data_IF_831885876914
#
_entry.id   IF_831885876914
#
_cell.length_a   1.000
_cell.length_b   1.000
_cell.length_c   1.000
_cell.angle_alpha   90.00
_cell.angle_beta   90.00
_cell.angle_gamma   90.00
#
_symmetry.space_group_name_H-M   'P 1'
#
loop_
_entity.id
_entity.type
_entity.pdbx_description
1 polymer ?
#
# COMPACT_ATOMS: atom_id res chain seq x y z
N UNK A 1 37.48 29.03 23.58
CA UNK A 1 36.65 29.41 23.23
C UNK A 1 36.21 29.57 21.78
N UNK A 2 35.59 28.43 20.87
CA UNK A 2 34.96 28.41 19.40
C UNK A 2 35.45 26.78 19.50
N UNK A 3 34.21 26.27 19.11
CA UNK A 3 33.55 25.00 18.96
C UNK A 3 34.13 23.91 17.65
N UNK A 4 33.96 22.44 18.12
CA UNK A 4 34.67 21.97 17.08
C UNK A 4 33.11 21.80 16.15
N UNK A 5 33.48 21.35 14.89
CA UNK A 5 32.59 21.09 13.87
C UNK A 5 32.44 19.63 13.72
N UNK A 6 31.32 18.96 13.96
CA UNK A 6 30.83 17.83 13.27
C UNK A 6 30.56 17.96 12.23
N UNK A 7 31.07 17.39 11.55
CA UNK A 7 30.48 17.30 9.71
C UNK A 7 30.19 15.72 9.96
N UNK A 8 28.40 16.03 10.05
CA UNK A 8 27.35 15.00 9.92
C UNK A 8 27.51 14.90 7.96
N UNK A 9 28.31 14.13 7.77
CA UNK A 9 27.82 13.32 5.63
C UNK A 9 26.73 12.91 5.87
N UNK A 10 25.55 13.61 5.60
CA UNK A 10 24.30 13.05 5.59
C UNK A 10 24.46 12.05 4.27
N UNK A 11 24.44 10.74 4.52
CA UNK A 11 24.09 9.74 3.16
C UNK A 11 23.40 10.38 2.25
N UNK A 12 23.42 10.39 0.89
CA UNK A 12 22.26 10.78 -0.23
C UNK A 12 21.43 9.87 0.17
N UNK A 13 20.16 10.96 0.14
CA UNK A 13 18.84 9.49 0.25
C UNK A 13 18.63 9.36 -0.99
N UNK A 14 18.33 7.88 -1.06
CA UNK A 14 18.48 7.34 -2.27
C UNK A 14 16.98 7.83 -2.91
N UNK A 15 16.87 8.48 -3.67
CA UNK A 15 15.92 9.11 -4.83
C UNK A 15 14.85 8.25 -5.35
N UNK A 16 13.64 8.52 -5.40
CA UNK A 16 12.69 7.63 -6.07
C UNK A 16 12.85 8.08 -7.78
N UNK A 17 12.97 6.47 -8.37
CA UNK A 17 13.52 6.66 -9.75
C UNK A 17 12.53 7.79 -10.82
N UNK A 18 13.70 8.20 -11.21
CA UNK A 18 12.99 9.36 -11.84
C UNK A 18 12.80 8.55 -13.34
N UNK A 19 11.84 8.75 -13.70
CA UNK A 19 11.25 8.29 -15.29
C UNK A 19 10.53 6.62 -15.06
N UNK A 20 9.44 6.51 -14.58
CA UNK A 20 8.11 5.98 -14.85
C UNK A 20 7.83 5.43 -16.15
N UNK A 21 8.70 4.93 -17.56
CA UNK A 21 8.71 5.32 -18.64
C UNK A 21 7.18 4.48 -19.43
N UNK A 22 6.50 3.77 -18.53
CA UNK A 22 5.42 2.79 -18.85
C UNK A 22 4.22 4.14 -18.62
N UNK A 23 3.37 3.66 -19.81
CA UNK A 23 2.43 5.35 -19.89
C UNK A 23 0.93 5.05 -18.52
N UNK A 24 0.61 3.36 -18.49
CA UNK A 24 -0.47 3.17 -17.86
C UNK A 24 -0.21 2.07 -16.57
N UNK A 25 -1.58 2.15 -15.91
CA UNK A 25 -1.51 1.79 -14.83
C UNK A 25 -2.85 0.69 -14.52
N UNK A 26 -2.66 -0.53 -14.28
CA UNK A 26 -4.14 -1.12 -14.16
C UNK A 26 -3.72 -2.10 -12.49
N UNK A 27 -5.01 -1.74 -11.68
CA UNK A 27 -5.22 -2.57 -10.63
C UNK A 27 -5.17 -3.81 -10.55
N UNK A 28 -4.54 -4.86 -10.07
CA UNK A 28 -4.52 -6.33 -9.60
C UNK A 28 -4.50 -6.46 -8.36
N UNK A 29 -5.43 -7.31 -7.84
CA UNK A 29 -5.09 -8.58 -7.09
C UNK A 29 -4.27 -9.54 -6.90
N UNK A 30 -3.61 -10.50 -6.42
CA UNK A 30 -2.92 -11.77 -6.16
C UNK A 30 -3.95 -12.95 -6.67
N UNK A 31 -4.49 -13.76 -6.08
CA UNK A 31 -4.98 -14.78 -6.37
C UNK A 31 -5.94 -15.23 -5.68
N UNK A 32 -7.46 -15.58 -5.61
CA UNK A 32 -8.12 -16.31 -4.46
C UNK A 32 -7.44 -17.91 -4.05
N UNK A 33 -7.15 -18.16 -3.15
CA UNK A 33 -6.82 -19.76 -3.06
C UNK A 33 -7.77 -20.65 -3.12
N UNK A 34 -7.90 -21.74 -3.13
CA UNK A 34 -9.50 -22.76 -3.87
C UNK A 34 -10.21 -23.34 -3.04
N UNK A 35 -9.70 -22.82 -1.49
CA UNK A 35 -10.34 -22.87 0.07
C UNK A 35 -10.24 -21.49 0.67
N UNK A 36 -10.91 -20.48 0.38
CA UNK A 36 -11.04 -19.33 1.51
C UNK A 36 -11.71 -19.72 2.58
N UNK A 37 -12.07 -20.67 3.26
CA UNK A 37 -12.46 -21.00 4.14
C UNK A 37 -11.07 -21.53 5.78
N UNK A 38 -9.75 -22.11 4.87
CA UNK A 38 -8.77 -22.03 5.81
C UNK A 38 -7.41 -21.69 5.21
N UNK A 39 -7.45 -20.47 6.16
CA UNK A 39 -5.87 -19.69 5.54
C UNK A 39 -4.96 -20.03 6.18
N UNK A 40 -4.73 -21.27 6.60
CA UNK A 40 -3.64 -22.08 7.53
C UNK A 40 -2.59 -22.50 6.53
N UNK A 41 -3.15 -22.50 5.21
CA UNK A 41 -2.36 -22.93 3.78
C UNK A 41 -2.31 -21.78 2.75
N UNK A 42 -3.07 -20.45 3.11
CA UNK A 42 -2.33 -19.66 2.17
C UNK A 42 -0.77 -19.18 1.72
N UNK A 43 -0.24 -19.99 2.05
CA UNK A 43 1.24 -20.14 2.23
C UNK A 43 1.98 -20.83 1.25
N UNK A 44 1.02 -22.03 0.58
CA UNK A 44 1.67 -23.18 -0.09
C UNK A 44 0.81 -22.74 -1.89
N UNK A 45 0.33 -21.42 -1.70
CA UNK A 45 -0.06 -21.03 -3.21
C UNK A 45 0.61 -19.90 -3.08
N UNK A 46 1.17 -18.80 -2.83
CA UNK A 46 2.22 -17.97 -2.85
C UNK A 46 3.09 -18.64 -4.55
N UNK A 47 3.95 -19.44 -4.49
CA UNK A 47 4.25 -20.08 -5.78
C UNK A 47 3.58 -19.89 -7.17
N UNK A 48 2.42 -20.38 -7.22
CA UNK A 48 1.25 -20.08 -7.94
C UNK A 48 1.16 -18.68 -8.22
N UNK A 49 0.30 -17.89 -7.35
CA UNK A 49 0.05 -16.72 -7.46
C UNK A 49 1.13 -16.01 -8.21
N UNK A 50 2.59 -16.11 -7.48
CA UNK A 50 3.89 -15.76 -8.55
C UNK A 50 3.68 -15.84 -9.75
N UNK A 51 3.48 -17.22 -9.94
CA UNK A 51 3.76 -17.44 -11.53
C UNK A 51 2.71 -16.94 -12.01
N UNK A 52 1.41 -16.90 -11.69
CA UNK A 52 0.63 -16.25 -12.49
C UNK A 52 0.89 -14.90 -12.45
N UNK A 53 0.98 -14.23 -11.96
CA UNK A 53 1.29 -12.56 -12.14
C UNK A 53 2.75 -12.18 -12.49
N UNK A 54 3.67 -13.16 -12.33
CA UNK A 54 4.77 -13.04 -13.83
C UNK A 54 4.16 -13.17 -14.81
N UNK A 55 3.32 -13.83 -15.04
CA UNK A 55 2.42 -13.81 -16.59
C UNK A 55 2.20 -12.48 -17.43
N UNK A 56 1.63 -11.88 -16.14
CA UNK A 56 0.20 -10.98 -16.69
C UNK A 56 1.44 -9.38 -16.78
N UNK A 57 2.61 -9.58 -15.69
CA UNK A 57 3.57 -8.35 -15.79
C UNK A 57 3.97 -8.23 -17.03
N UNK A 58 4.76 -9.72 -17.71
CA UNK A 58 5.22 -10.02 -18.48
C UNK A 58 4.05 -8.89 -19.90
N UNK A 59 2.76 -9.60 -19.82
CA UNK A 59 2.26 -8.54 -20.76
C UNK A 59 2.28 -7.43 -20.68
N UNK A 60 1.52 -6.84 -19.23
CA UNK A 60 1.68 -5.35 -19.07
C UNK A 60 2.91 -4.84 -19.09
N UNK A 61 4.27 -5.44 -18.99
CA UNK A 61 5.14 -4.61 -19.44
C UNK A 61 5.22 -4.27 -20.92
N UNK A 62 5.18 -5.72 -21.58
CA UNK A 62 5.01 -5.73 -23.56
C UNK A 62 3.80 -4.23 -23.93
N UNK A 63 2.69 -4.40 -22.81
CA UNK A 63 1.92 -3.07 -23.11
C UNK A 63 2.06 -1.65 -22.76
N UNK A 64 2.95 -1.54 -22.14
CA UNK A 64 3.65 -0.02 -21.72
C UNK A 64 2.80 0.15 -20.28
N UNK A 65 2.26 -0.34 -19.48
CA UNK A 65 1.80 -0.78 -18.21
C UNK A 65 2.39 -1.46 -16.88
N UNK A 66 2.54 -0.61 -15.93
CA UNK A 66 1.93 -1.14 -14.34
C UNK A 66 1.51 -1.72 -14.22
N UNK A 67 1.74 -3.02 -13.66
CA UNK A 67 0.52 -3.68 -12.33
C UNK A 67 0.82 -2.92 -10.93
N UNK A 68 -0.32 -2.48 -10.28
CA UNK A 68 -0.46 -2.28 -8.84
C UNK A 68 -1.00 -3.71 -7.84
N UNK A 69 -0.35 -4.71 -8.02
CA UNK A 69 -0.69 -5.40 -7.11
C UNK A 69 -1.32 -4.97 -5.76
N UNK A 70 -2.60 -5.32 -5.09
CA UNK A 70 -2.87 -4.42 -4.43
C UNK A 70 -3.30 -5.60 -3.06
N UNK A 71 -3.32 -5.40 -1.54
CA UNK A 71 -3.23 -6.43 -0.71
C UNK A 71 -4.78 -6.54 -0.33
N UNK A 72 -5.10 -7.46 -0.24
CA UNK A 72 -6.51 -7.79 0.05
C UNK A 72 -7.10 -8.87 0.99
N UNK A 73 -8.13 -8.55 1.64
CA UNK A 73 -8.55 -9.95 2.68
C UNK A 73 -8.68 -11.14 1.80
N UNK A 74 -8.90 -12.12 1.98
CA UNK A 74 -8.95 -13.55 1.58
C UNK A 74 -8.73 -14.06 0.36
N UNK A 75 -7.41 -13.27 -0.40
CA UNK A 75 -6.63 -13.71 -1.13
C UNK A 75 -4.97 -14.27 -0.65
N UNK A 76 -4.26 -14.53 -1.52
CA UNK A 76 -2.77 -15.03 -1.04
C UNK A 76 -1.57 -13.85 -0.42
N UNK A 77 -2.07 -12.45 -1.04
CA UNK A 77 -1.11 -11.64 -0.89
C UNK A 77 -1.77 -10.50 -0.14
N UNK A 78 -2.62 -11.26 1.06
CA UNK A 78 -3.37 -10.10 2.36
C UNK A 78 -2.25 -10.14 3.40
N UNK A 79 -1.48 -10.71 3.48
CA UNK A 79 -0.58 -9.86 4.95
C UNK A 79 0.82 -9.30 3.66
N UNK A 80 1.82 -8.78 4.69
CA UNK A 80 3.02 -7.55 4.23
C UNK A 80 3.73 -8.94 4.11
N UNK A 81 4.26 -10.03 4.85
CA UNK A 81 5.34 -11.05 4.44
C UNK A 81 4.83 -11.93 2.94
N UNK A 82 3.32 -12.36 2.69
CA UNK A 82 3.17 -12.70 1.79
C UNK A 82 3.19 -11.90 0.17
N UNK A 83 2.97 -10.89 0.69
CA UNK A 83 2.87 -9.70 -0.38
C UNK A 83 4.16 -9.46 -0.73
N UNK A 84 5.29 -9.39 -0.06
CA UNK A 84 6.87 -9.51 -0.31
C UNK A 84 7.22 -11.06 -0.95
N UNK A 85 6.83 -11.98 -0.45
CA UNK A 85 7.32 -13.26 -1.24
C UNK A 85 6.89 -12.86 -2.59
N UNK A 86 5.33 -12.82 -2.97
CA UNK A 86 5.32 -12.59 -3.75
C UNK A 86 6.05 -11.58 -4.92
N UNK A 87 5.98 -10.37 -4.09
CA UNK A 87 6.89 -9.26 -5.77
C UNK A 87 8.36 -9.66 -5.49
N UNK A 88 8.90 -10.36 -4.50
CA UNK A 88 10.28 -10.59 -4.86
C UNK A 88 10.26 -11.26 -5.79
N UNK A 89 9.14 -12.74 -5.73
CA UNK A 89 9.40 -13.77 -6.62
C UNK A 89 9.10 -13.80 -8.10
N UNK A 90 8.49 -12.74 -8.27
CA UNK A 90 7.89 -11.69 -9.81
C UNK A 90 8.84 -11.12 -10.52
N UNK A 91 9.65 -10.43 -9.53
CA UNK A 91 11.29 -9.97 -9.98
C UNK A 91 10.77 -9.61 -11.35
N UNK A 92 9.67 -8.59 -11.76
CA UNK A 92 9.37 -7.77 -12.61
C UNK A 92 9.09 -5.81 -12.14
N UNK A 93 9.97 -5.00 -13.40
CA UNK A 93 9.31 -3.45 -12.71
C UNK A 93 8.41 -3.37 -13.21
N UNK A 94 7.64 -4.07 -13.77
CA UNK A 94 6.34 -3.73 -14.27
C UNK A 94 4.72 -4.35 -13.18
N UNK A 95 5.88 -5.26 -12.09
CA UNK A 95 4.93 -5.02 -11.17
C UNK A 95 5.46 -4.08 -9.88
N UNK A 96 4.65 -3.82 -9.07
CA UNK A 96 4.49 -2.71 -8.25
C UNK A 96 3.44 -2.89 -7.20
N UNK A 97 3.50 -2.26 -6.05
CA UNK A 97 2.64 -2.85 -4.37
C UNK A 97 1.51 -1.48 -4.87
N UNK A 98 0.23 -1.78 -4.56
CA UNK A 98 -0.99 -0.68 -4.23
C UNK A 98 -0.73 -0.98 -2.67
N UNK A 99 0.18 -0.45 -1.53
CA UNK A 99 -0.70 -0.11 -0.04
C UNK A 99 -1.80 0.05 0.11
N UNK A 100 -2.69 -0.84 0.88
CA UNK A 100 -3.94 -0.52 1.61
C UNK A 100 -3.62 -1.14 3.01
N UNK A 101 -3.32 0.02 4.52
CA UNK A 101 -3.37 -0.38 5.26
C UNK A 101 -4.82 -0.77 5.96
N UNK A 102 -5.90 -0.05 6.12
CA UNK A 102 -6.95 -0.69 6.01
C UNK A 102 -7.27 -2.68 6.14
N UNK A 103 -6.84 -2.44 4.95
CA UNK A 103 -6.97 -4.35 4.66
C UNK A 103 -5.73 -5.29 5.53
N UNK A 104 -4.61 -4.30 5.52
CA UNK A 104 -3.96 -5.24 6.69
C UNK A 104 -4.29 -5.33 8.32
N UNK A 105 -5.01 -4.26 8.51
CA UNK A 105 -5.47 -4.20 9.72
C UNK A 105 -6.17 -5.53 9.79
N UNK A 106 -7.32 -5.63 8.48
CA UNK A 106 -8.43 -6.61 8.50
C UNK A 106 -7.99 -7.97 8.37
N UNK A 107 -6.78 -8.41 8.14
CA UNK A 107 -6.11 -9.68 8.49
C UNK A 107 -5.88 -9.46 9.66
N UNK A 108 -5.61 -8.85 10.70
CA UNK A 108 -5.31 -9.07 12.11
C UNK A 108 -3.34 -8.43 12.03
N UNK A 109 -2.76 -7.62 11.29
CA UNK A 109 -1.78 -6.99 11.09
C UNK A 109 -1.80 -5.92 12.23
N UNK A 110 -1.10 -5.72 13.10
CA UNK A 110 -0.71 -4.46 14.28
C UNK A 110 0.48 -4.19 13.50
N UNK A 111 0.17 -2.42 13.63
CA UNK A 111 1.10 -1.63 13.17
C UNK A 111 2.00 -1.75 11.84
N UNK A 112 0.45 -1.67 10.52
CA UNK A 112 1.31 -2.09 9.58
C UNK A 112 2.46 -1.20 9.15
N UNK A 113 2.15 0.05 8.93
CA UNK A 113 3.46 0.80 8.95
C UNK A 113 4.82 0.93 9.42
N UNK A 114 4.52 1.14 10.96
CA UNK A 114 6.02 0.83 11.98
C UNK A 114 6.38 -0.50 11.93
N UNK A 115 6.30 -1.57 11.47
CA UNK A 115 6.91 -2.95 11.28
C UNK A 115 7.47 -3.29 9.74
N UNK A 116 6.32 -2.67 9.01
CA UNK A 116 6.09 -3.75 7.68
C UNK A 116 7.00 -2.70 6.50
N UNK A 117 6.86 -1.23 6.67
CA UNK A 117 7.23 -0.52 5.62
C UNK A 117 8.29 -0.31 4.87
N UNK A 118 10.11 -0.90 5.46
CA UNK A 118 11.07 -1.35 4.99
C UNK A 118 10.89 -2.27 4.68
N UNK A 119 9.55 -3.43 4.13
CA UNK A 119 9.95 -4.75 3.49
C UNK A 119 9.17 -4.13 2.07
N UNK A 120 7.99 -3.62 2.24
CA UNK A 120 7.48 -3.33 1.08
C UNK A 120 7.77 -2.05 0.29
N UNK A 121 8.43 -1.02 1.07
CA UNK A 121 8.66 -0.05 0.36
C UNK A 121 9.47 0.16 -1.27
N UNK A 122 10.18 -0.69 -0.97
CA UNK A 122 10.91 -0.81 -2.56
C UNK A 122 9.74 -0.89 -3.71
N UNK A 123 8.40 -1.68 -3.71
CA UNK A 123 7.35 -1.53 -4.68
C UNK A 123 6.44 -1.09 -4.55
N UNK A 124 6.32 -0.22 -3.46
CA UNK A 124 5.11 0.60 -3.47
C UNK A 124 5.26 1.97 -4.93
N UNK A 125 3.83 1.86 -5.07
CA UNK A 125 3.84 2.72 -6.36
C UNK A 125 2.37 3.54 -6.17
N UNK A 126 1.83 3.12 -5.23
CA UNK A 126 0.10 3.65 -5.01
C UNK A 126 0.11 3.33 -3.39
N UNK A 127 -1.01 4.24 -3.03
CA UNK A 127 -1.15 4.12 -1.40
C UNK A 127 -3.05 4.18 -1.57
N UNK A 128 -3.57 3.58 -0.96
CA UNK A 128 -4.89 3.86 -0.61
C UNK A 128 -4.70 3.95 0.53
N UNK A 129 -5.11 5.81 0.71
CA UNK A 129 -6.79 6.38 1.93
C UNK A 129 -7.18 5.50 2.85
N UNK A 130 -7.17 4.73 3.18
CA UNK A 130 -8.64 4.02 3.80
C UNK A 130 -7.88 3.76 5.06
N UNK A 131 -9.00 3.49 6.34
CA UNK A 131 -8.35 3.12 7.45
C UNK A 131 -9.10 1.90 8.26
N UNK A 132 -8.73 1.69 9.19
CA UNK A 132 -9.78 0.49 10.10
C UNK A 132 -9.62 0.12 11.12
N UNK A 133 -10.42 -0.25 11.78
CA UNK A 133 -9.90 -0.40 13.58
C UNK A 133 -10.27 -1.90 13.32
N UNK A 134 -8.71 -2.58 13.96
CA UNK A 134 -8.32 -4.20 14.41
C UNK A 134 -9.35 -4.99 15.11
N UNK A 135 -9.93 -4.17 15.90
CA UNK A 135 -10.97 -4.72 17.01
C UNK A 135 -12.44 -5.92 16.37
N UNK A 136 -12.52 -5.28 15.12
CA UNK A 136 -14.06 -5.64 14.51
C UNK A 136 -14.12 -5.20 12.68
N UNK A 137 -12.45 -4.47 12.16
CA UNK A 137 -12.24 -4.66 11.06
C UNK A 137 -13.08 -3.13 9.87
N UNK A 138 -13.77 -2.54 11.44
CA UNK A 138 -14.88 -1.72 10.09
C UNK A 138 -13.98 -0.54 9.98
N UNK A 139 -14.56 0.08 8.47
CA UNK A 139 -13.54 1.43 7.89
C UNK A 139 -14.14 2.16 8.34
N UNK A 140 -12.83 2.83 8.60
CA UNK A 140 -12.90 4.26 8.92
C UNK A 140 -11.85 5.40 7.87
N UNK A 141 -12.07 6.88 8.10
CA UNK A 141 -11.68 7.81 7.08
C UNK A 141 -9.97 7.58 7.86
N UNK A 142 -9.14 8.52 7.07
CA UNK A 142 -7.50 8.57 7.37
C UNK A 142 -7.67 9.03 9.00
N UNK A 143 -6.81 8.58 9.94
CA UNK A 143 -5.85 8.49 10.88
C UNK A 143 -7.64 8.20 12.53
N UNK A 144 -8.25 6.92 12.06
CA UNK A 144 -9.61 6.89 12.56
C UNK A 144 -9.47 5.67 12.87
N UNK A 145 -8.69 5.06 12.91
CA UNK A 145 -8.12 3.49 13.12
C UNK A 145 -6.67 3.17 13.60
N UNK A 146 -6.13 1.76 13.18
CA UNK A 146 -5.18 1.20 13.33
C UNK A 146 -4.22 1.39 12.45
N UNK A 147 -4.80 1.80 11.49
CA UNK A 147 -3.78 1.63 9.68
C UNK A 147 -2.55 2.54 10.18
N UNK A 148 -2.43 3.32 10.83
CA UNK A 148 -1.18 4.08 10.87
C UNK A 148 -1.12 5.17 9.78
N UNK A 149 -2.06 5.55 9.43
CA UNK A 149 -1.97 6.80 8.24
C UNK A 149 -1.06 8.11 8.59
N UNK A 150 -0.85 8.55 9.83
CA UNK A 150 0.12 9.79 10.22
C UNK A 150 1.38 9.20 9.80
N UNK A 151 1.70 7.91 10.35
CA UNK A 151 3.14 7.23 9.90
C UNK A 151 3.17 6.86 9.05
N UNK A 152 2.55 6.17 8.04
CA UNK A 152 2.62 5.96 6.71
C UNK A 152 2.69 7.36 5.59
N UNK A 153 2.05 8.70 5.97
CA UNK A 153 2.54 9.76 5.79
C UNK A 153 3.84 10.23 6.03
N UNK A 154 4.27 10.52 7.28
CA UNK A 154 5.57 10.70 7.56
C UNK A 154 6.46 9.56 6.46
N UNK A 155 6.25 8.53 6.29
CA UNK A 155 7.39 7.43 5.86
C UNK A 155 7.50 7.76 4.30
N UNK A 156 5.91 8.57 3.54
CA UNK A 156 6.08 8.44 2.42
C UNK A 156 6.97 10.05 1.85
N UNK A 157 6.44 10.95 3.13
CA UNK A 157 7.21 12.21 2.76
C UNK A 157 9.03 12.05 3.15
N UNK A 158 9.32 11.42 3.89
CA UNK A 158 10.67 11.73 3.86
C UNK A 158 11.22 10.70 3.60
N UNK A 159 10.35 9.75 2.74
CA UNK A 159 11.66 8.98 1.35
C UNK A 159 11.20 9.66 0.11
N UNK A 160 10.65 10.83 0.15
CA UNK A 160 10.32 11.80 -1.39
C UNK A 160 9.30 11.06 -2.18
N UNK A 161 8.56 10.15 -1.49
CA UNK A 161 7.36 9.59 -2.70
C UNK A 161 7.11 10.21 -3.61
N UNK A 162 6.58 10.19 -4.45
CA UNK A 162 6.21 10.86 -5.48
C UNK A 162 4.86 10.08 -6.87
N UNK A 163 4.43 8.77 -5.62
CA UNK A 163 3.43 8.33 -6.22
C UNK A 163 2.04 8.88 -6.31
N UNK A 164 1.22 7.89 -6.12
CA UNK A 164 -0.67 8.18 -5.91
C UNK A 164 -1.05 7.75 -4.82
N UNK A 165 -1.97 9.13 -3.82
CA UNK A 165 -2.55 8.80 -3.09
C UNK A 165 -3.52 8.69 -3.48
N UNK A 166 -4.53 7.44 -2.92
CA UNK A 166 -5.68 7.55 -4.23
C UNK A 166 -7.17 7.09 -2.36
N UNK A 167 -7.97 7.78 -2.36
CA UNK A 167 -9.07 8.21 -1.55
C UNK A 167 -9.96 7.40 -1.85
N UNK A 168 -10.34 6.34 -1.23
CA UNK A 168 -10.76 5.03 -0.94
C UNK A 168 -11.70 4.67 0.17
N UNK A 169 -12.77 5.46 1.17
CA UNK A 169 -13.18 5.76 1.84
C UNK A 169 -14.18 4.72 2.51
N UNK A 170 -15.24 3.97 1.74
CA UNK A 170 -15.95 3.02 1.48
C UNK A 170 -17.18 3.28 2.60
N UNK A 171 -17.42 4.63 3.48
CA UNK A 171 -17.80 4.71 4.55
C UNK A 171 -19.01 4.42 4.69
N UNK A 172 -19.86 4.33 3.88
CA UNK A 172 -21.12 4.01 3.83
C UNK A 172 -21.74 2.98 3.28
N UNK A 173 -21.07 1.68 2.84
CA UNK A 173 -21.13 0.37 2.29
C UNK A 173 -19.67 -0.12 1.94
N UNK A 174 -19.40 -1.23 2.76
CA UNK A 174 -18.01 -1.93 2.36
C UNK A 174 -18.47 -3.35 2.18
N UNK A 175 -18.50 -3.55 1.13
CA UNK A 175 -18.67 -4.74 0.50
C UNK A 175 -17.63 -5.65 -0.20
N UNK A 176 -17.68 -6.65 -0.09
CA UNK A 176 -15.96 -7.61 -0.30
C UNK A 176 -15.59 -7.30 -1.79
N UNK A 177 -16.06 -6.53 -2.68
CA UNK A 177 -15.59 -5.75 -4.04
C UNK A 177 -16.04 -4.60 -4.51
N UNK A 178 -17.21 -3.90 -3.46
CA UNK A 178 -17.50 -2.71 -3.66
C UNK A 178 -17.39 -2.15 -2.60
N UNK A 179 -17.28 -0.48 -2.54
CA UNK A 179 -17.59 0.11 -1.20
C UNK A 179 -18.27 1.31 -1.52
N UNK A 180 -19.33 2.06 -1.46
CA UNK A 180 -19.66 3.64 -1.43
C UNK A 180 -19.61 4.15 -0.13
N UNK A 181 -19.43 5.73 -0.52
CA UNK A 181 -19.22 6.55 0.48
C UNK A 181 -20.39 7.66 0.56
N UNK A 182 -20.93 7.72 -0.75
CA UNK A 182 -21.38 8.79 -1.41
C UNK A 182 -20.56 10.32 -1.18
N UNK A 183 -21.51 11.11 -1.94
CA UNK A 183 -20.47 12.67 -1.74
C UNK A 183 -20.37 13.11 -0.30
N UNK A 184 -20.79 12.88 0.77
CA UNK A 184 -20.66 13.68 1.44
C UNK A 184 -19.66 12.54 2.44
N UNK A 185 -19.13 11.33 2.50
CA UNK A 185 -18.57 10.19 2.83
C UNK A 185 -17.24 10.81 2.13
N UNK A 186 -17.03 11.36 0.85
CA UNK A 186 -16.05 11.45 0.08
C UNK A 186 -15.32 13.20 0.65
N UNK A 187 -16.20 14.00 0.94
CA UNK A 187 -16.06 15.06 1.46
C UNK A 187 -15.43 15.00 2.45
N UNK A 188 -15.89 14.39 3.54
CA UNK A 188 -15.79 13.60 4.97
C UNK A 188 -14.21 13.10 4.70
N UNK A 189 -13.96 11.78 4.25
CA UNK A 189 -12.51 11.42 3.83
C UNK A 189 -11.69 12.29 3.50
N UNK A 190 -11.79 13.55 2.42
CA UNK A 190 -10.56 14.11 1.80
C UNK A 190 -10.21 15.19 3.29
N UNK A 191 -11.44 15.84 3.74
CA UNK A 191 -10.88 16.71 4.77
C UNK A 191 -10.52 16.06 6.45
N UNK A 192 -10.22 14.77 6.63
CA UNK A 192 -9.99 14.22 7.09
C UNK A 192 -8.50 13.74 7.01
N UNK A 193 -8.10 13.23 5.27
CA UNK A 193 -6.94 13.26 4.88
C UNK A 193 -5.97 14.65 4.82
N UNK A 194 -6.46 15.27 4.40
CA UNK A 194 -6.08 16.92 4.85
C UNK A 194 -5.19 17.26 6.35
N UNK A 195 -6.30 17.00 7.02
CA UNK A 195 -6.67 17.16 8.66
C UNK A 195 -4.95 16.46 9.14
N UNK A 196 -4.94 15.21 8.85
CA UNK A 196 -3.76 14.06 9.13
C UNK A 196 -2.58 14.99 8.30
N UNK A 197 -2.63 14.85 6.75
CA UNK A 197 -1.26 15.55 6.21
C UNK A 197 -0.61 16.61 6.93
N UNK A 198 -1.89 17.87 7.50
CA UNK A 198 -1.49 19.10 7.79
C UNK A 198 -0.45 18.57 9.68
N UNK A 199 -0.93 17.58 9.80
CA UNK A 199 -0.47 17.66 11.48
C UNK A 199 1.03 16.84 11.20
N UNK A 200 1.36 15.66 10.31
CA UNK A 200 2.81 15.27 9.87
C UNK A 200 3.28 16.36 9.15
N UNK A 201 3.04 17.62 8.64
CA UNK A 201 3.73 18.09 7.46
C UNK A 201 3.91 17.80 6.40
N UNK A 202 2.62 16.96 5.63
CA UNK A 202 2.82 16.37 4.49
C UNK A 202 2.35 17.60 3.19
N UNK A 203 2.65 18.06 2.62
CA UNK A 203 1.79 19.07 1.87
C UNK A 203 2.12 18.44 0.29
N UNK A 204 0.98 18.29 -0.36
CA UNK A 204 0.38 17.74 -2.00
C UNK A 204 1.54 18.91 -2.39
N UNK A 205 1.72 17.96 -3.84
CA UNK A 205 2.95 18.68 -4.89
C UNK A 205 3.08 17.78 -5.84
#
# INVERSE_FOLDING_TARGET
MMPSGRSTSARPRPGWPSGWKLQGRARVFSVYPPDTSNKAHSDTYVAEASARLSRLAAMAREAGFHLLMENEKDIVGDTPGRCHAILSAVESPALRFAWDPANFVQVGIEQPTGRWWSLLAPYIAYVHVKDAVLVDGSVRAAGEGDGQIPELLRVLCDSGYRGVLALEPHLAFAGHSSGFSGEDGMAYAAKKLWEVMAEVGCAES
#
